data_IF_608592448620
#
_entry.id   IF_608592448620
#
_cell.length_a   1.000
_cell.length_b   1.000
_cell.length_c   1.000
_cell.angle_alpha   90.00
_cell.angle_beta   90.00
_cell.angle_gamma   90.00
#
_symmetry.space_group_name_H-M   'P 1'
#
loop_
_entity.id
_entity.type
_entity.pdbx_description
1 polymer ?
#
# COMPACT_ATOMS: atom_id res chain seq x y z
N UNK A 1 -0.53 1.16 -2.20
CA UNK A 1 0.22 -0.25 -2.70
C UNK A 1 0.02 -1.15 -1.60
N UNK A 2 -0.48 -2.17 -0.88
CA UNK A 2 -0.93 -2.80 -0.10
C UNK A 2 -0.59 -4.76 -1.12
N UNK A 3 0.38 -5.23 -0.57
CA UNK A 3 1.10 -6.54 -0.91
C UNK A 3 0.85 -7.80 0.23
N UNK A 4 -0.49 -8.24 -1.05
CA UNK A 4 -1.21 -9.70 0.16
C UNK A 4 -1.13 -10.88 -0.44
N UNK A 5 -1.17 -11.85 0.24
CA UNK A 5 -0.73 -13.51 -0.40
C UNK A 5 -2.66 -13.80 -0.52
N UNK A 6 -3.20 -14.45 -1.24
CA UNK A 6 -4.84 -15.23 -0.92
C UNK A 6 -4.36 -16.36 -0.43
N UNK A 7 -5.26 -16.35 0.41
CA UNK A 7 -5.54 -17.79 1.61
C UNK A 7 -6.54 -18.57 1.35
N UNK A 8 -6.48 -20.11 1.33
CA UNK A 8 -7.83 -20.74 1.97
C UNK A 8 -7.81 -21.53 2.61
N UNK A 9 -8.60 -21.43 3.52
CA UNK A 9 -8.70 -22.83 4.58
C UNK A 9 -9.17 -24.28 3.48
N UNK A 10 -8.62 -25.49 3.41
CA UNK A 10 -8.75 -26.42 3.04
C UNK A 10 -10.10 -27.26 3.63
N UNK A 11 -10.25 -26.90 5.22
CA UNK A 11 -11.48 -27.75 5.63
C UNK A 11 -12.72 -26.80 5.49
N UNK A 12 -12.49 -25.64 5.63
CA UNK A 12 -13.92 -24.90 5.83
C UNK A 12 -14.40 -24.09 4.33
N UNK A 13 -13.47 -24.32 3.22
CA UNK A 13 -13.43 -22.98 2.09
C UNK A 13 -13.14 -21.86 2.27
N UNK A 14 -13.05 -21.26 3.87
CA UNK A 14 -13.02 -19.87 3.70
C UNK A 14 -11.45 -19.31 3.73
N UNK A 15 -11.77 -17.95 2.58
CA UNK A 15 -10.97 -16.80 1.92
C UNK A 15 -10.82 -16.26 2.76
N UNK A 16 -9.78 -15.77 3.37
CA UNK A 16 -8.61 -14.45 3.71
C UNK A 16 -7.66 -14.35 3.19
N UNK A 17 -6.91 -13.11 3.40
CA UNK A 17 -5.73 -12.75 2.89
C UNK A 17 -4.42 -12.06 3.60
N UNK A 18 -3.50 -12.50 3.66
CA UNK A 18 -2.25 -12.34 4.62
C UNK A 18 -1.41 -11.28 3.97
N UNK A 19 -1.22 -9.82 4.73
CA UNK A 19 -0.74 -8.56 4.15
C UNK A 19 0.66 -8.61 4.70
N UNK A 20 1.56 -8.29 3.56
CA UNK A 20 3.46 -8.49 4.11
C UNK A 20 3.24 -7.15 4.19
N UNK A 21 3.63 -6.52 2.86
CA UNK A 21 4.23 -5.03 2.59
C UNK A 21 3.05 -3.80 2.20
N UNK A 22 3.66 -2.89 2.75
CA UNK A 22 2.66 -1.86 1.77
C UNK A 22 3.58 -0.73 1.18
N UNK A 23 3.24 -0.06 0.30
CA UNK A 23 3.75 1.26 -0.79
C UNK A 23 3.12 2.24 -0.49
N UNK A 24 3.64 3.63 -0.52
CA UNK A 24 2.81 5.02 -0.39
C UNK A 24 3.79 5.50 -1.30
N UNK A 25 3.16 6.29 -2.08
CA UNK A 25 3.99 7.50 -2.97
C UNK A 25 2.74 8.78 -3.08
N UNK A 26 3.54 9.37 -2.79
CA UNK A 26 2.52 11.25 -2.72
C UNK A 26 2.46 11.09 -4.71
N UNK A 27 1.78 11.68 -5.61
CA UNK A 27 1.42 11.92 -6.87
C UNK A 27 0.94 13.51 -6.65
N UNK A 28 1.61 13.82 -7.69
CA UNK A 28 1.41 15.58 -7.80
C UNK A 28 0.21 15.59 -8.25
N UNK A 29 -0.27 14.91 -9.42
CA UNK A 29 -1.56 14.42 -9.69
C UNK A 29 -2.56 13.70 -9.67
N UNK A 30 -3.83 13.57 -10.91
CA UNK A 30 -4.21 12.25 -10.91
C UNK A 30 -4.63 11.58 -12.23
N UNK A 31 -3.43 12.28 -12.58
CA UNK A 31 -3.41 12.00 -14.49
C UNK A 31 -3.01 10.47 -14.38
N UNK A 32 -3.37 9.57 -15.29
CA UNK A 32 -3.25 8.46 -15.78
C UNK A 32 -1.65 8.04 -15.84
N UNK A 33 -1.04 9.22 -16.28
CA UNK A 33 0.43 9.17 -16.95
C UNK A 33 1.12 8.80 -15.84
N UNK A 34 1.19 9.61 -14.78
CA UNK A 34 1.87 9.66 -13.44
C UNK A 34 1.41 8.57 -12.65
N UNK A 35 0.15 8.08 -12.74
CA UNK A 35 -0.03 6.99 -12.00
C UNK A 35 0.78 5.66 -12.88
N UNK A 36 0.84 5.41 -14.29
CA UNK A 36 1.10 4.30 -15.05
C UNK A 36 2.82 4.25 -14.75
N UNK A 37 3.61 5.28 -14.61
CA UNK A 37 4.49 5.39 -14.28
C UNK A 37 4.90 4.95 -12.94
N UNK A 38 4.33 5.36 -11.87
CA UNK A 38 4.33 5.05 -10.66
C UNK A 38 4.04 3.56 -10.89
N UNK A 39 3.04 3.04 -11.36
CA UNK A 39 3.22 1.92 -11.06
C UNK A 39 4.26 0.47 -12.00
N UNK A 40 4.47 0.94 -13.17
CA UNK A 40 5.46 0.37 -13.57
C UNK A 40 7.19 0.46 -13.08
N UNK A 41 7.43 1.32 -11.87
CA UNK A 41 8.79 1.62 -11.25
C UNK A 41 8.36 0.68 -10.15
N UNK A 42 7.13 0.18 -9.44
CA UNK A 42 6.86 -0.29 -8.62
C UNK A 42 6.74 -1.45 -8.26
N UNK A 43 5.98 -2.22 -9.55
CA UNK A 43 5.69 -3.32 -9.99
C UNK A 43 6.28 -4.40 -10.80
N UNK A 44 6.30 -5.73 -10.66
CA UNK A 44 6.85 -6.43 -11.22
C UNK A 44 5.59 -6.63 -12.52
N UNK A 45 6.30 -7.03 -13.46
CA UNK A 45 5.16 -7.40 -15.01
C UNK A 45 4.43 -8.45 -14.68
N UNK A 46 4.39 -9.53 -13.83
CA UNK A 46 3.96 -10.59 -13.44
C UNK A 46 2.95 -10.66 -12.02
N UNK A 47 2.66 -8.98 -12.05
CA UNK A 47 2.12 -8.74 -10.56
C UNK A 47 0.39 -8.85 -11.24
N UNK A 48 -0.41 -9.34 -10.33
CA UNK A 48 -1.87 -9.62 -9.95
C UNK A 48 -2.55 -8.10 -9.28
N UNK A 49 -2.99 -6.95 -9.94
CA UNK A 49 -3.51 -6.25 -9.31
C UNK A 49 -4.83 -5.70 -8.90
N UNK A 50 -5.19 -5.47 -7.95
CA UNK A 50 -6.50 -5.34 -7.62
C UNK A 50 -7.23 -4.01 -7.10
N UNK A 51 -7.70 -3.56 -8.39
CA UNK A 51 -7.81 -1.30 -7.84
C UNK A 51 -10.04 -1.42 -7.65
N UNK A 52 -10.23 -0.61 -7.37
CA UNK A 52 -11.28 0.50 -7.53
C UNK A 52 -11.58 0.62 -8.64
N UNK A 53 -12.79 0.66 -9.23
CA UNK A 53 -13.50 1.18 -10.58
C UNK A 53 -13.31 2.28 -10.89
N UNK A 54 -12.12 3.50 -10.56
CA UNK A 54 -11.65 4.87 -11.03
C UNK A 54 -11.55 4.82 -12.08
N UNK A 55 -11.94 5.48 -13.37
CA UNK A 55 -11.26 5.70 -14.88
C UNK A 55 -9.47 6.48 -14.49
N UNK A 56 -8.73 6.14 -13.38
CA UNK A 56 -7.49 6.49 -13.50
C UNK A 56 -7.13 5.55 -13.30
N UNK A 57 -7.33 4.40 -13.49
CA UNK A 57 -6.60 3.02 -13.78
C UNK A 57 -6.84 2.26 -14.43
N UNK A 58 -7.28 2.75 -16.04
CA UNK A 58 -7.89 2.36 -17.36
C UNK A 58 -6.31 1.67 -17.90
N UNK A 59 -5.25 2.08 -18.04
CA UNK A 59 -4.25 1.23 -18.34
C UNK A 59 -3.25 0.41 -17.75
N UNK A 60 -3.50 0.24 -16.50
CA UNK A 60 -2.79 -0.42 -15.83
C UNK A 60 -2.38 -1.64 -16.38
N UNK A 61 -3.75 -2.19 -16.89
CA UNK A 61 -3.38 -3.69 -17.66
C UNK A 61 -2.52 -3.96 -18.40
N UNK A 62 -1.93 -3.20 -18.92
CA UNK A 62 -0.70 -2.66 -19.89
C UNK A 62 0.66 -3.17 -19.37
N UNK A 63 0.94 -3.37 -17.99
CA UNK A 63 1.65 -3.01 -17.24
C UNK A 63 1.90 -4.15 -16.42
N UNK A 64 0.93 -4.74 -16.37
CA UNK A 64 0.74 -5.71 -15.00
C UNK A 64 0.06 -7.56 -15.66
N UNK A 65 0.20 -8.71 -15.50
CA UNK A 65 -0.01 -9.67 -16.09
C UNK A 65 -1.52 -10.03 -15.39
N UNK A 66 -2.26 -9.12 -14.76
CA UNK A 66 -3.90 -9.18 -14.58
C UNK A 66 -4.02 -8.38 -13.69
N UNK A 67 -4.95 -7.36 -14.11
CA UNK A 67 -5.89 -6.43 -13.33
C UNK A 67 -7.29 -6.77 -13.36
N UNK A 68 -7.69 -6.60 -12.53
CA UNK A 68 -9.11 -6.74 -11.63
C UNK A 68 -9.69 -5.42 -11.18
N UNK A 69 -10.75 -4.91 -11.91
CA UNK A 69 -11.08 -3.84 -11.13
C UNK A 69 -12.48 -4.10 -10.34
N UNK A 70 -12.90 -3.68 -9.52
CA UNK A 70 -14.22 -3.93 -8.55
C UNK A 70 -14.76 -2.43 -8.26
N UNK A 71 -16.40 -2.31 -8.25
CA UNK A 71 -16.65 -1.04 -7.25
C UNK A 71 -16.77 -1.48 -6.33
N UNK A 72 -15.72 -0.24 -5.58
CA UNK A 72 -15.94 0.33 -4.11
C UNK A 72 -17.43 -0.09 -3.32
N UNK A 73 -17.71 -1.35 -2.61
CA UNK A 73 -18.34 -1.35 -2.04
C UNK A 73 -18.52 -1.93 -0.69
N UNK A 74 -19.50 -2.32 0.42
CA UNK A 74 -19.21 -2.51 1.74
C UNK A 74 -18.36 -4.12 1.92
N UNK A 75 -19.16 -4.96 0.51
CA UNK A 75 -18.31 -6.08 0.49
C UNK A 75 -16.94 -6.24 -0.19
N UNK A 76 -16.38 -5.42 -1.33
CA UNK A 76 -14.94 -5.18 -2.41
C UNK A 76 -14.25 -4.55 -1.11
N UNK A 77 -14.36 -3.50 0.29
CA UNK A 77 -13.76 -2.70 0.99
C UNK A 77 -13.34 -3.99 2.09
N UNK A 78 -13.93 -5.13 2.67
CA UNK A 78 -13.95 -6.28 3.76
C UNK A 78 -13.04 -7.36 2.68
N UNK A 79 -12.91 -7.47 1.53
CA UNK A 79 -12.53 -8.94 0.84
C UNK A 79 -11.47 -8.18 -0.41
N UNK A 80 -11.70 -8.15 -1.04
CA UNK A 80 -10.30 -7.57 -2.18
C UNK A 80 -9.62 -6.29 -2.20
N UNK A 81 -10.15 -5.16 -1.26
CA UNK A 81 -9.56 -3.85 -1.39
C UNK A 81 -8.84 -3.69 0.34
N UNK A 82 -9.77 -4.45 1.34
CA UNK A 82 -9.19 -4.50 2.62
C UNK A 82 -7.80 -3.90 3.05
N UNK A 83 -7.05 -4.35 2.62
CA UNK A 83 -5.98 -3.94 2.97
C UNK A 83 -5.77 -2.42 2.88
N UNK A 84 -5.95 -2.00 1.71
CA UNK A 84 -5.45 -0.59 1.23
C UNK A 84 -6.87 -0.37 2.18
N UNK A 85 -7.88 -0.51 2.43
CA UNK A 85 -8.49 0.45 3.40
C UNK A 85 -8.34 0.59 4.42
N UNK A 86 -7.85 -0.38 5.24
CA UNK A 86 -7.43 -0.47 6.40
C UNK A 86 -5.89 0.42 6.94
N UNK A 87 -5.16 0.25 5.71
CA UNK A 87 -4.06 1.11 5.48
C UNK A 87 -4.57 2.85 5.59
N UNK A 88 -5.17 3.05 4.66
CA UNK A 88 -5.84 4.32 4.78
C UNK A 88 -5.86 4.92 5.57
N UNK A 89 -6.90 4.09 6.46
CA UNK A 89 -7.72 3.98 7.89
C UNK A 89 -6.89 4.79 8.75
N UNK A 90 -5.55 3.52 9.16
CA UNK A 90 -4.48 3.92 9.57
C UNK A 90 -3.25 4.97 9.42
N UNK A 91 -3.22 5.30 8.25
CA UNK A 91 -2.59 6.75 7.98
C UNK A 91 -2.95 7.73 8.23
N UNK A 92 -4.44 8.01 8.20
CA UNK A 92 -5.41 9.19 8.40
C UNK A 92 -5.12 9.27 10.30
N UNK A 93 -5.51 8.42 11.27
CA UNK A 93 -5.29 8.00 12.08
C UNK A 93 -3.78 8.57 12.97
N UNK A 94 -2.87 7.98 12.02
CA UNK A 94 -1.34 8.30 12.64
C UNK A 94 -1.04 9.87 12.17
N UNK A 95 -1.35 10.11 11.85
CA UNK A 95 -1.14 11.73 10.89
C UNK A 95 -1.74 12.68 11.91
N UNK A 96 -2.89 12.53 12.12
CA UNK A 96 -3.74 13.16 12.96
C UNK A 96 -3.39 12.99 14.67
N UNK A 97 -3.03 11.58 14.96
CA UNK A 97 -2.85 11.40 16.38
C UNK A 97 -0.91 11.99 16.58
N UNK A 98 -0.26 11.59 15.65
CA UNK A 98 1.28 12.21 16.14
C UNK A 98 1.55 13.24 15.56
N UNK A 99 1.31 14.46 15.18
CA UNK A 99 1.51 15.44 14.08
C UNK A 99 0.73 16.82 14.72
N UNK A 100 1.08 17.85 14.75
CA UNK A 100 0.58 18.85 15.78
C UNK A 100 0.31 19.86 14.43
N UNK A 101 0.82 19.56 13.36
CA UNK A 101 0.70 20.03 11.87
C UNK A 101 1.38 19.59 10.71
N UNK A 102 0.55 19.14 9.75
CA UNK A 102 0.90 18.58 8.41
C UNK A 102 1.48 19.81 7.53
N UNK A 103 2.40 19.67 6.70
CA UNK A 103 2.16 20.50 5.51
C UNK A 103 2.66 19.22 4.60
N UNK A 104 2.17 20.01 3.02
CA UNK A 104 1.86 19.13 1.88
C UNK A 104 3.55 18.87 1.29
N UNK A 105 4.09 19.76 1.77
CA UNK A 105 5.61 19.73 1.14
C UNK A 105 6.61 18.10 1.88
N UNK A 106 5.92 17.90 3.05
CA UNK A 106 6.66 16.83 3.51
C UNK A 106 5.87 15.89 3.53
N UNK A 107 4.96 15.79 2.95
CA UNK A 107 3.68 14.46 2.64
C UNK A 107 4.42 12.50 2.94
N UNK A 108 5.26 13.13 1.69
CA UNK A 108 6.34 11.92 1.41
C UNK A 108 6.82 10.96 2.33
N UNK A 109 7.40 12.39 3.22
CA UNK A 109 8.13 11.85 4.42
C UNK A 109 7.48 11.69 5.56
N UNK A 110 6.64 11.88 6.01
CA UNK A 110 5.63 11.22 6.58
C UNK A 110 4.85 9.78 6.31
N UNK A 111 4.54 9.66 4.98
CA UNK A 111 4.30 8.31 4.80
C UNK A 111 5.36 7.32 4.78
N UNK A 112 6.89 7.93 4.24
CA UNK A 112 7.59 6.84 4.81
C UNK A 112 7.56 6.52 6.40
N UNK A 113 7.95 7.32 7.13
CA UNK A 113 7.69 6.95 8.16
C UNK A 113 6.36 6.36 8.76
N UNK A 114 5.76 6.36 8.21
CA UNK A 114 4.45 5.94 8.60
C UNK A 114 4.73 3.96 8.08
N UNK A 115 4.94 3.83 6.73
CA UNK A 115 5.20 2.93 6.07
C UNK A 115 6.51 2.05 6.60
N UNK A 116 7.09 2.78 6.70
CA UNK A 116 8.52 2.11 7.81
C UNK A 116 8.19 1.81 8.77
N UNK A 117 7.58 2.25 9.72
CA UNK A 117 6.68 1.28 11.39
C UNK A 117 5.85 0.39 10.96
N UNK A 118 4.78 0.74 9.88
CA UNK A 118 4.00 -0.15 9.37
C UNK A 118 4.27 -1.94 9.01
N UNK A 119 5.53 -1.75 7.79
CA UNK A 119 6.26 -2.73 7.73
C UNK A 119 6.90 -3.94 8.56
N UNK A 120 7.63 -2.87 10.15
CA UNK A 120 8.35 -3.86 10.84
C UNK A 120 7.71 -3.63 12.49
N UNK A 121 6.28 -3.82 11.77
CA UNK A 121 5.21 -3.90 13.25
C UNK A 121 5.66 -4.72 13.88
N UNK A 122 6.27 -6.17 13.96
CA UNK A 122 6.58 -6.85 14.28
C UNK A 122 8.11 -6.80 15.39
N UNK A 123 8.82 -5.67 15.09
CA UNK A 123 10.15 -5.13 15.30
C UNK A 123 10.51 -4.92 16.84
N UNK A 124 9.24 -4.41 17.44
CA UNK A 124 9.04 -4.27 18.84
C UNK A 124 10.06 -2.79 18.85
N UNK A 125 11.05 -2.92 20.09
CA UNK A 125 12.08 -1.99 20.64
C UNK A 125 12.96 -1.61 19.36
N UNK A 126 13.36 -2.83 18.64
CA UNK A 126 14.78 -2.54 17.84
C UNK A 126 14.44 -1.66 16.44
N UNK A 127 13.39 -1.56 16.25
CA UNK A 127 12.85 -0.58 15.31
C UNK A 127 13.80 0.91 15.24
N UNK A 128 14.15 1.03 15.86
CA UNK A 128 15.03 2.17 16.05
C UNK A 128 16.41 1.68 15.59
N UNK A 129 17.38 0.74 16.20
CA UNK A 129 18.55 0.45 16.12
C UNK A 129 18.17 -0.58 14.34
N UNK A 130 17.54 -0.70 14.04
CA UNK A 130 17.23 -1.60 12.32
C UNK A 130 17.45 0.09 11.55
N UNK A 131 16.71 1.16 11.83
CA UNK A 131 16.73 2.10 10.80
C UNK A 131 18.40 2.81 10.90
N UNK A 132 19.15 2.59 12.29
CA UNK A 132 20.17 2.95 12.32
C UNK A 132 21.16 2.06 11.27
N UNK A 133 21.42 1.23 11.87
CA UNK A 133 21.64 -0.18 10.95
C UNK A 133 22.03 0.42 9.34
N UNK A 134 20.43 0.01 9.08
CA UNK A 134 20.07 0.34 7.50
C UNK A 134 20.67 1.35 7.24
N UNK A 135 20.74 2.91 7.96
CA UNK A 135 21.06 4.18 7.08
C UNK A 135 22.83 3.77 7.04
N UNK A 136 23.68 3.26 8.26
CA UNK A 136 24.76 2.78 7.93
C UNK A 136 24.91 1.99 6.66
N UNK A 137 24.53 1.34 6.47
CA UNK A 137 24.91 0.54 5.30
C UNK A 137 24.19 0.66 4.13
N UNK A 138 23.44 1.85 4.18
CA UNK A 138 23.13 2.66 2.71
C UNK A 138 23.90 3.12 1.88
N UNK A 139 25.24 2.49 1.30
CA UNK A 139 26.55 3.31 0.41
C UNK A 139 26.01 2.54 -0.90
#
# INVERSE_FOLDING_TARGET
MAESTQLEDQKTGNKSSQVRYFKAKVLQSHQSNEINETIEESLDEKSIVLTDKSTSYVDIADYVEMHVMEKSSEESTKETLKWVHIFISNAKRNLLGNYHKIKGKYLQAYLNEFVYKLNRRYFGEKLFDRLIIAAINSN
#
